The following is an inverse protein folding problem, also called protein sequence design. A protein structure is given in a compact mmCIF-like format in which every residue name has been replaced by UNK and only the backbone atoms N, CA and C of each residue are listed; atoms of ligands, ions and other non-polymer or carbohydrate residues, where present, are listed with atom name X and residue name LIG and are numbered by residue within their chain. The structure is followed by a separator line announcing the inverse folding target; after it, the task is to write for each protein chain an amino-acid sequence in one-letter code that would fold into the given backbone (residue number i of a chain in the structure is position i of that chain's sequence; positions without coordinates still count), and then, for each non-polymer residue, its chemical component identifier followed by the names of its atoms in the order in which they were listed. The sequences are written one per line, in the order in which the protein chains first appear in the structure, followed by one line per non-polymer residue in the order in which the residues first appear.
data_IF_663044252974
#
_entry.id   IF_663044252974
#
_cell.length_a   1.000
_cell.length_b   1.000
_cell.length_c   1.000
_cell.angle_alpha   90.00
_cell.angle_beta   90.00
_cell.angle_gamma   90.00
#
_symmetry.space_group_name_H-M   'P 1'
#
loop_
_entity.id
_entity.type
_entity.pdbx_description
1 polymer ?
#
# COMPACT_ATOMS: atom_id res chain seq x y z
N UNK A 1 25.02 -40.93 -3.31
CA UNK A 1 24.08 -39.40 -2.53
C UNK A 1 24.83 -38.48 -2.86
N UNK A 2 24.55 -37.50 -4.16
CA UNK A 2 25.30 -36.34 -4.49
C UNK A 2 24.41 -35.23 -3.83
N UNK A 3 25.12 -34.89 -3.07
CA UNK A 3 24.27 -33.13 -2.58
C UNK A 3 24.06 -32.48 -3.88
N UNK A 4 23.12 -31.80 -4.12
CA UNK A 4 22.67 -31.08 -4.82
C UNK A 4 23.36 -29.50 -4.54
N UNK A 5 24.21 -29.12 -5.52
CA UNK A 5 24.86 -28.32 -5.20
C UNK A 5 24.10 -27.11 -5.60
N UNK A 6 23.71 -26.24 -4.66
CA UNK A 6 22.34 -25.32 -4.26
C UNK A 6 23.18 -24.26 -5.23
N UNK A 7 22.45 -23.92 -6.33
CA UNK A 7 22.97 -22.87 -7.68
C UNK A 7 23.37 -21.54 -6.95
N UNK A 8 24.79 -21.27 -7.50
CA UNK A 8 25.25 -19.97 -7.16
C UNK A 8 24.26 -18.55 -7.31
N UNK A 9 23.71 -18.46 -7.97
CA UNK A 9 22.02 -17.53 -8.78
C UNK A 9 21.08 -17.70 -7.98
N UNK A 10 20.94 -18.93 -7.40
CA UNK A 10 19.67 -18.71 -5.95
C UNK A 10 19.38 -17.58 -5.86
N UNK A 11 18.05 -17.15 -6.34
CA UNK A 11 17.53 -16.09 -5.25
C UNK A 11 16.53 -16.28 -4.16
N UNK A 12 16.99 -16.01 -3.03
CA UNK A 12 15.76 -16.24 -1.99
C UNK A 12 14.34 -14.91 -2.31
N UNK A 13 13.71 -15.15 -3.21
CA UNK A 13 12.72 -13.73 -3.88
C UNK A 13 12.24 -13.22 -2.37
N UNK A 14 11.44 -13.93 -1.10
CA UNK A 14 11.64 -13.26 -0.23
C UNK A 14 12.40 -12.04 0.80
N UNK A 15 13.91 -12.65 0.69
CA UNK A 15 14.87 -11.96 1.82
C UNK A 15 15.29 -10.96 0.08
N UNK A 16 15.11 -11.16 -0.67
CA UNK A 16 14.87 -10.18 -2.28
C UNK A 16 14.36 -8.94 -1.87
N UNK A 17 13.04 -9.35 -1.82
CA UNK A 17 11.65 -8.11 -1.71
C UNK A 17 11.83 -7.43 -0.46
N UNK A 18 12.04 -8.15 0.20
CA UNK A 18 12.14 -7.56 1.71
C UNK A 18 13.09 -6.58 1.69
N UNK A 19 14.61 -6.77 1.13
CA UNK A 19 15.93 -5.84 1.10
C UNK A 19 15.43 -4.67 0.40
N UNK A 20 14.72 -5.15 -0.80
CA UNK A 20 14.68 -4.15 -1.86
C UNK A 20 13.48 -3.23 -1.43
N UNK A 21 12.81 -3.50 -0.19
CA UNK A 21 10.96 -2.99 0.19
C UNK A 21 12.21 -1.71 1.40
N UNK A 22 12.46 -2.56 2.47
CA UNK A 22 13.42 -1.37 2.66
C UNK A 22 14.62 -0.25 2.25
N UNK A 23 15.26 -0.55 1.22
CA UNK A 23 16.32 0.11 1.03
C UNK A 23 15.38 1.28 0.00
N UNK A 24 13.87 0.86 -0.92
CA UNK A 24 13.30 1.67 -1.38
C UNK A 24 12.57 3.06 -0.10
N UNK A 25 12.05 2.96 1.02
CA UNK A 25 11.96 3.10 1.98
C UNK A 25 12.95 4.45 2.84
N UNK A 26 14.07 3.82 3.14
CA UNK A 26 15.02 4.10 3.34
C UNK A 26 15.21 5.43 2.51
N UNK A 27 15.34 5.35 1.61
CA UNK A 27 15.52 6.16 0.00
C UNK A 27 15.20 7.20 0.10
N UNK A 28 13.63 6.67 0.34
CA UNK A 28 12.93 7.96 0.01
C UNK A 28 13.02 8.83 1.10
N UNK A 29 12.77 7.90 2.27
CA UNK A 29 12.92 8.80 3.65
C UNK A 29 14.36 10.00 3.76
N UNK A 30 15.29 9.45 3.48
CA UNK A 30 17.05 10.08 2.97
C UNK A 30 16.56 11.32 2.14
N UNK A 31 15.86 11.12 1.31
CA UNK A 31 15.83 12.24 0.04
C UNK A 31 15.16 13.34 0.58
N UNK A 32 13.65 12.96 1.52
CA UNK A 32 12.86 13.86 2.18
C UNK A 32 13.52 14.59 2.86
N UNK A 33 14.62 14.01 4.17
CA UNK A 33 15.34 14.56 5.12
C UNK A 33 16.58 15.46 4.55
N UNK A 34 16.62 15.51 3.54
CA UNK A 34 17.52 17.02 2.46
C UNK A 34 16.74 17.82 2.85
N UNK A 35 17.51 19.33 3.26
CA UNK A 35 17.21 20.59 3.15
C UNK A 35 17.35 21.44 2.39
N UNK A 36 18.11 20.81 1.09
CA UNK A 36 18.44 21.45 -0.23
C UNK A 36 18.54 20.42 -0.95
N UNK A 37 17.16 20.01 -1.79
CA UNK A 37 17.59 19.75 -3.47
C UNK A 37 18.40 20.91 -4.22
N UNK A 38 19.84 20.36 -4.58
CA UNK A 38 20.62 21.43 -5.36
C UNK A 38 19.97 20.87 -7.49
N UNK A 39 19.76 19.99 -7.44
CA UNK A 39 19.41 19.44 -8.77
C UNK A 39 17.70 18.75 -8.17
N UNK A 40 17.04 18.57 -9.65
CA UNK A 40 16.07 17.98 -9.73
C UNK A 40 15.84 16.68 -9.98
N UNK A 41 14.49 16.01 -9.26
CA UNK A 41 15.09 14.68 -9.05
C UNK A 41 15.50 13.79 -10.62
N UNK A 42 15.63 14.30 -11.26
CA UNK A 42 15.89 13.90 -12.47
C UNK A 42 17.72 13.14 -12.43
N UNK A 43 18.17 13.38 -11.32
CA UNK A 43 19.60 12.51 -10.68
C UNK A 43 19.57 11.89 -9.81
N UNK A 44 18.03 11.29 -9.58
CA UNK A 44 18.00 10.07 -8.44
C UNK A 44 17.70 9.39 -8.98
N UNK A 45 18.37 8.45 -9.53
CA UNK A 45 18.48 7.22 -10.00
C UNK A 45 17.68 5.94 -9.41
N UNK A 46 17.08 6.20 -8.48
CA UNK A 46 16.74 5.20 -7.74
C UNK A 46 15.33 5.58 -7.76
N UNK A 47 14.76 7.01 -7.33
CA UNK A 47 13.62 7.59 -6.98
C UNK A 47 12.37 7.04 -7.66
N UNK A 48 12.77 7.38 -8.78
CA UNK A 48 10.98 7.19 -9.29
C UNK A 48 10.93 5.31 -9.35
N UNK A 49 12.16 4.18 -9.52
CA UNK A 49 11.63 2.87 -8.88
C UNK A 49 11.04 2.62 -7.36
N UNK A 50 11.81 3.07 -6.69
CA UNK A 50 11.64 3.14 -5.35
C UNK A 50 10.14 3.44 -5.15
N UNK A 51 9.50 5.10 -5.62
CA UNK A 51 8.45 5.37 -5.28
C UNK A 51 7.20 4.50 -5.86
N UNK A 52 7.63 4.10 -7.02
CA UNK A 52 6.23 3.18 -7.61
C UNK A 52 6.27 1.76 -6.86
N UNK A 53 7.41 0.90 -6.77
CA UNK A 53 7.44 -0.18 -6.44
C UNK A 53 7.60 -1.01 -4.67
N UNK A 54 7.90 0.11 -3.99
CA UNK A 54 8.69 -0.40 -2.75
C UNK A 54 6.71 -1.03 -2.20
N UNK A 55 5.86 -0.97 -2.79
CA UNK A 55 4.36 -1.35 -1.74
C UNK A 55 4.11 -2.42 -2.32
N UNK A 56 4.66 -3.20 -3.88
CA UNK A 56 4.83 -3.92 -4.05
C UNK A 56 5.62 -5.65 -3.50
N UNK A 57 6.69 -4.98 -2.96
CA UNK A 57 7.44 -5.57 -2.83
C UNK A 57 7.22 -6.00 -1.16
N UNK A 58 6.95 -4.90 -0.32
CA UNK A 58 6.50 -4.63 0.95
C UNK A 58 5.14 -5.86 1.05
N UNK A 59 3.88 -5.97 0.13
CA UNK A 59 2.74 -6.97 0.41
C UNK A 59 3.31 -8.41 -0.26
N UNK A 60 4.75 -8.53 -0.85
CA UNK A 60 4.80 -10.00 -1.06
C UNK A 60 5.04 -10.28 0.33
N UNK A 61 6.13 -9.51 1.64
CA UNK A 61 6.58 -9.73 2.65
C UNK A 61 5.22 -10.06 4.03
N UNK A 62 4.37 -9.22 3.52
CA UNK A 62 3.06 -9.13 4.59
C UNK A 62 2.55 -10.54 4.65
N UNK A 63 2.38 -11.43 3.36
CA UNK A 63 1.64 -12.17 3.05
C UNK A 63 2.09 -13.55 3.50
N UNK A 64 3.54 -13.79 4.16
CA UNK A 64 4.26 -14.45 4.60
C UNK A 64 4.73 -14.22 6.41
N UNK A 65 4.11 -13.62 6.81
CA UNK A 65 3.80 -13.27 8.34
C UNK A 65 5.25 -13.28 9.30
N UNK A 66 6.68 -12.86 8.69
CA UNK A 66 8.01 -12.57 9.04
C UNK A 66 8.03 -11.37 9.68
N UNK A 67 8.82 -11.36 10.75
CA UNK A 67 9.08 -10.85 11.42
C UNK A 67 10.15 -9.72 10.87
N UNK A 68 10.12 -8.63 10.34
CA UNK A 68 11.00 -7.58 9.53
C UNK A 68 10.77 -6.54 10.05
N UNK A 69 12.00 -5.23 10.13
CA UNK A 69 12.00 -4.43 10.23
C UNK A 69 11.36 -3.32 9.05
N UNK A 70 10.85 -3.85 8.07
CA UNK A 70 10.18 -3.06 6.91
C UNK A 70 8.64 -3.09 7.70
N UNK A 71 8.05 -3.57 8.58
CA UNK A 71 6.67 -3.31 9.44
C UNK A 71 6.58 -1.70 9.96
N UNK A 72 7.88 -1.74 10.65
CA UNK A 72 8.29 -0.21 11.15
C UNK A 72 8.67 0.84 10.24
N UNK A 73 9.45 0.27 9.47
CA UNK A 73 9.75 1.29 7.99
C UNK A 73 8.73 1.45 7.14
N UNK A 74 7.38 0.76 6.89
CA UNK A 74 6.10 1.37 6.50
C UNK A 74 5.03 1.65 7.42
N UNK A 75 5.52 1.67 8.60
CA UNK A 75 4.58 2.69 9.55
C UNK A 75 4.66 4.31 9.68
N UNK A 76 6.29 4.26 9.61
CA UNK A 76 7.07 5.31 9.61
C UNK A 76 6.61 6.40 8.21
N UNK A 77 6.77 5.70 6.75
CA UNK A 77 6.76 6.36 5.55
C UNK A 77 5.06 6.90 5.28
N UNK A 78 4.21 5.69 5.92
CA UNK A 78 2.90 6.01 5.52
C UNK A 78 2.28 6.53 7.07
N UNK A 79 2.64 6.51 7.65
CA UNK A 79 1.67 7.11 9.33
C UNK A 79 2.14 8.39 9.62
N UNK A 80 3.97 8.40 9.37
CA UNK A 80 4.29 9.99 9.76
C UNK A 80 4.33 11.27 9.27
N UNK A 81 3.96 12.33 10.04
CA UNK A 81 3.14 13.67 9.40
C UNK A 81 4.62 14.38 8.44
N UNK A 82 5.63 13.40 8.30
CA UNK A 82 6.76 13.73 7.41
C UNK A 82 6.95 13.97 5.97
N UNK A 83 7.96 14.97 5.89
CA UNK A 83 7.98 14.99 4.19
C UNK A 83 8.20 14.30 3.22
N UNK A 84 8.91 13.09 3.87
CA UNK A 84 8.75 12.12 3.00
C UNK A 84 7.27 11.73 2.76
N UNK A 85 6.03 11.35 3.15
CA UNK A 85 4.84 10.80 3.07
C UNK A 85 4.36 11.97 1.77
N UNK A 86 4.85 13.10 1.85
CA UNK A 86 4.13 13.97 1.01
C UNK A 86 5.25 13.37 -0.23
N UNK A 87 6.26 14.17 -0.27
CA UNK A 87 7.33 13.81 -1.43
C UNK A 87 6.91 12.78 -1.77
N UNK A 88 6.83 11.12 -1.90
CA UNK A 88 6.54 10.32 -1.87
C UNK A 88 5.50 10.06 -2.88
N UNK A 89 4.36 10.61 -1.81
CA UNK A 89 3.47 10.48 -3.11
C UNK A 89 2.99 11.14 -4.07
N UNK A 90 3.72 12.44 -3.76
CA UNK A 90 3.67 13.47 -5.24
C UNK A 90 4.15 12.30 -6.83
N UNK A 91 5.53 12.01 -6.19
CA UNK A 91 6.16 11.09 -7.42
C UNK A 91 4.92 10.11 -7.64
N UNK A 92 4.55 9.43 -6.48
CA UNK A 92 3.84 7.90 -6.68
C UNK A 92 2.82 8.23 -7.85
N UNK A 93 2.21 9.67 -7.74
CA UNK A 93 0.92 10.24 -8.55
C UNK A 93 1.27 10.94 -10.06
N UNK A 94 2.46 11.19 -9.47
CA UNK A 94 2.91 11.88 -10.98
C UNK A 94 2.87 10.83 -11.81
N UNK A 95 3.57 9.61 -11.66
CA UNK A 95 3.56 8.97 -12.66
C UNK A 95 1.83 8.07 -12.88
N UNK A 96 1.02 8.59 -12.23
CA UNK A 96 -0.18 8.17 -12.82
C UNK A 96 -1.30 9.19 -13.45
N UNK A 97 -1.71 8.73 -14.86
CA UNK A 97 -1.96 9.80 -15.63
C UNK A 97 -3.61 10.52 -15.46
N UNK A 98 -3.70 10.98 -14.62
CA UNK A 98 -4.76 11.65 -13.66
C UNK A 98 -5.07 12.74 -13.87
N UNK A 99 -5.97 13.70 -14.25
CA UNK A 99 -6.13 14.65 -14.48
C UNK A 99 -6.13 15.95 -12.91
N UNK A 100 -6.21 17.37 -12.79
CA UNK A 100 -5.85 18.00 -11.76
C UNK A 100 -7.20 18.43 -10.50
N UNK A 101 -8.06 17.32 -10.40
CA UNK A 101 -9.42 17.45 -9.52
C UNK A 101 -9.17 16.16 -8.63
N UNK A 102 -8.48 15.48 -8.04
CA UNK A 102 -8.59 14.34 -7.35
C UNK A 102 -8.20 14.71 -5.62
N UNK A 103 -8.66 14.00 -4.40
CA UNK A 103 -9.01 14.49 -3.26
C UNK A 103 -7.38 13.53 -2.74
N UNK A 104 -6.39 14.28 -1.74
CA UNK A 104 -5.22 13.36 -1.09
C UNK A 104 -5.63 12.55 -0.84
N UNK A 105 -4.63 11.43 -1.05
CA UNK A 105 -5.34 10.05 -0.59
C UNK A 105 -4.45 9.58 0.80
N UNK A 106 -5.71 9.22 1.82
CA UNK A 106 -4.53 8.95 3.18
C UNK A 106 -3.83 7.74 2.80
N UNK A 107 -3.38 7.84 3.95
CA UNK A 107 -2.15 6.25 4.40
C UNK A 107 -3.05 5.21 4.09
N UNK A 108 -4.30 4.97 4.72
CA UNK A 108 -5.02 4.13 4.86
C UNK A 108 -5.51 3.70 2.91
N UNK A 109 -5.56 5.05 2.58
CA UNK A 109 -6.06 4.52 0.87
C UNK A 109 -5.12 3.78 0.19
N UNK A 110 -3.70 4.18 0.20
CA UNK A 110 -2.69 3.72 -0.31
C UNK A 110 -1.96 2.17 -0.04
N UNK A 111 -2.25 1.76 1.67
CA UNK A 111 -2.30 0.41 1.81
C UNK A 111 -3.50 -0.25 1.60
N UNK A 112 -4.65 0.12 1.72
CA UNK A 112 -5.94 -0.31 0.91
C UNK A 112 -5.94 -0.90 -0.48
N UNK A 113 -5.30 0.20 -1.89
CA UNK A 113 -4.79 0.09 -3.01
C UNK A 113 -4.02 -1.30 -2.72
N UNK A 114 -2.83 -1.25 -2.28
CA UNK A 114 -1.90 -1.79 -2.66
C UNK A 114 -1.93 -3.08 -1.73
N UNK A 115 -2.75 -3.32 -0.86
CA UNK A 115 -3.41 -5.01 -0.20
C UNK A 115 -2.32 -5.39 0.88
N UNK A 116 -1.82 -4.17 1.87
CA UNK A 116 -0.68 -4.03 3.17
C UNK A 116 -1.70 -4.68 3.98
N UNK A 117 -2.16 -5.57 4.33
CA UNK A 117 -3.24 -6.15 4.99
C UNK A 117 -2.33 -6.10 6.50
N UNK A 118 -1.13 -6.07 6.75
CA UNK A 118 -1.07 -6.36 8.19
C UNK A 118 -1.29 -4.18 8.50
N UNK A 119 -0.48 -3.45 7.95
CA UNK A 119 -0.27 -2.12 7.63
C UNK A 119 -1.78 -1.65 7.96
N UNK A 120 -3.03 -1.77 6.97
CA UNK A 120 -4.21 -1.75 7.37
C UNK A 120 -4.53 -2.09 8.66
N UNK A 121 -4.39 -3.38 9.25
CA UNK A 121 -4.63 -3.45 10.56
C UNK A 121 -3.93 -2.39 11.52
N UNK A 122 -2.88 -2.31 11.24
CA UNK A 122 -2.28 -1.24 11.93
C UNK A 122 -2.63 0.15 11.94
N UNK A 123 -3.10 0.36 10.62
CA UNK A 123 -3.91 1.68 10.65
C UNK A 123 -5.37 1.97 11.66
N UNK A 124 -6.12 0.91 11.19
CA UNK A 124 -7.43 1.32 11.60
C UNK A 124 -7.24 0.87 13.79
N UNK A 125 -6.17 -0.04 14.08
CA UNK A 125 -5.98 -0.27 15.34
C UNK A 125 -5.66 1.54 15.78
N UNK A 126 -5.34 2.62 15.51
CA UNK A 126 -5.45 3.83 15.69
C UNK A 126 -6.08 4.68 15.84
N UNK A 127 -7.58 4.24 15.38
CA UNK A 127 -8.68 4.95 15.34
C UNK A 127 -8.94 6.00 14.66
N UNK A 128 -8.34 5.90 13.59
CA UNK A 128 -8.32 6.48 11.99
C UNK A 128 -9.73 6.29 11.77
N UNK A 129 -10.41 7.51 11.19
CA UNK A 129 -11.12 7.94 10.54
C UNK A 129 -11.57 6.52 9.27
N UNK A 130 -12.48 5.10 9.08
CA UNK A 130 -12.30 4.47 7.80
C UNK A 130 -12.83 5.01 7.19
N UNK A 131 -13.65 5.80 6.88
CA UNK A 131 -14.36 6.05 5.62
C UNK A 131 -13.69 7.89 4.97
N UNK A 132 -12.74 8.16 5.52
CA UNK A 132 -11.98 8.82 5.17
C UNK A 132 -11.77 9.19 3.58
N UNK A 133 -12.12 10.07 3.17
CA UNK A 133 -12.40 10.30 1.79
C UNK A 133 -11.13 10.82 1.13
N UNK A 134 -10.43 10.38 -0.16
CA UNK A 134 -9.22 10.83 -0.55
C UNK A 134 -8.99 9.43 -1.61
N UNK A 135 -7.98 10.15 -2.57
CA UNK A 135 -7.46 9.32 -3.41
C UNK A 135 -8.75 8.98 -4.52
N UNK A 136 -7.99 8.19 -5.84
CA UNK A 136 -8.93 7.74 -7.02
C UNK A 136 -10.10 7.61 -7.03
N UNK A 137 -9.47 6.70 -6.70
CA UNK A 137 -11.30 5.96 -6.09
C UNK A 137 -12.36 6.22 -5.09
N UNK A 138 -12.02 7.49 -4.29
CA UNK A 138 -12.59 8.10 -3.51
C UNK A 138 -12.35 7.89 -1.55
N UNK A 139 -12.14 6.60 -1.39
CA UNK A 139 -11.88 5.75 0.02
C UNK A 139 -11.42 4.62 -0.14
N UNK A 140 -11.02 4.33 0.97
CA UNK A 140 -9.73 3.26 1.10
C UNK A 140 -10.03 1.94 0.80
N UNK A 141 -11.79 2.05 1.32
CA UNK A 141 -12.41 0.38 0.47
C UNK A 141 -12.71 0.62 -0.71
N UNK A 142 -12.97 1.25 -1.61
CA UNK A 142 -13.31 1.76 -3.05
C UNK A 142 -11.89 1.20 -3.84
N UNK A 143 -10.82 1.68 -3.05
CA UNK A 143 -9.31 1.18 -3.46
C UNK A 143 -9.09 -0.05 -3.49
N UNK A 144 -9.43 -0.77 -2.62
CA UNK A 144 -9.40 -2.31 -2.32
C UNK A 144 -10.06 -3.11 -2.95
N UNK A 145 -11.51 -3.02 -3.04
CA UNK A 145 -12.12 -3.40 -4.17
C UNK A 145 -11.70 -3.48 -5.67
N UNK A 146 -11.27 -2.21 -6.19
CA UNK A 146 -10.91 -1.75 -7.57
C UNK A 146 -9.81 -2.83 -7.53
N UNK A 147 -8.78 -2.82 -6.90
CA UNK A 147 -7.69 -3.62 -6.97
C UNK A 147 -8.01 -5.14 -6.37
N UNK A 148 -9.20 -5.65 -5.96
CA UNK A 148 -9.27 -6.91 -5.51
C UNK A 148 -8.70 -7.70 -4.70
N UNK A 149 -8.46 -6.38 -3.63
CA UNK A 149 -7.58 -6.84 -2.29
C UNK A 149 -8.36 -7.49 -0.94
N UNK A 150 -9.20 -8.75 -1.56
CA UNK A 150 -10.22 -9.63 -0.50
C UNK A 150 -10.15 -9.39 0.95
N UNK A 151 -8.74 -9.69 1.45
CA UNK A 151 -8.39 -9.92 3.03
C UNK A 151 -9.03 -8.01 3.33
N UNK A 152 -8.09 -7.16 2.60
CA UNK A 152 -8.30 -5.88 2.77
C UNK A 152 -9.70 -5.29 3.32
N UNK A 153 -10.29 -5.83 1.96
CA UNK A 153 -11.87 -5.40 1.86
C UNK A 153 -12.43 -5.97 3.28
N UNK A 154 -12.21 -7.52 3.22
CA UNK A 154 -12.77 -7.67 4.32
C UNK A 154 -12.73 -7.27 5.55
N UNK A 155 -11.38 -6.60 6.27
CA UNK A 155 -10.87 -6.24 7.33
C UNK A 155 -11.69 -4.32 7.43
N UNK A 156 -11.57 -4.04 6.48
CA UNK A 156 -12.35 -2.02 6.05
C UNK A 156 -13.24 -2.49 6.69
N UNK A 157 -14.51 -3.38 6.19
CA UNK A 157 -16.26 -3.84 6.00
C UNK A 157 -16.16 -4.24 7.38
N UNK A 158 -15.68 -5.38 7.75
CA UNK A 158 -15.71 -5.87 9.54
C UNK A 158 -15.11 -4.38 10.68
N UNK A 159 -14.41 -3.11 10.26
CA UNK A 159 -14.47 -1.96 11.04
C UNK A 159 -15.33 -0.85 10.49
N UNK A 160 -16.32 -1.02 10.22
CA UNK A 160 -17.51 -0.32 9.80
C UNK A 160 -16.85 0.65 8.36
N UNK A 161 -16.05 0.44 7.45
CA UNK A 161 -16.13 0.83 6.05
C UNK A 161 -17.64 0.64 5.20
N UNK A 162 -17.85 2.08 4.95
CA UNK A 162 -19.01 2.31 3.87
C UNK A 162 -18.58 2.51 2.63
N UNK A 163 -19.20 1.74 1.28
CA UNK A 163 -18.67 1.63 0.05
C UNK A 163 -19.30 2.98 -0.85
N UNK A 164 -19.87 3.82 0.04
CA UNK A 164 -20.65 5.01 -0.41
C UNK A 164 -21.28 5.07 -2.16
N UNK A 165 -22.28 4.72 -1.99
CA UNK A 165 -22.49 3.75 -2.88
C UNK A 165 -23.21 4.62 -4.54
N UNK A 166 -22.35 5.27 -4.98
CA UNK A 166 -22.51 5.94 -6.26
C UNK A 166 -22.37 4.97 -7.44
N UNK A 167 -21.49 4.20 -7.42
CA UNK A 167 -21.27 3.45 -8.56
C UNK A 167 -21.61 1.70 -8.59
N UNK A 168 -22.74 1.67 -9.89
CA UNK A 168 -23.01 0.40 -9.70
C UNK A 168 -22.11 -0.50 -10.30
N UNK A 169 -21.30 -0.18 -10.99
CA UNK A 169 -19.98 -1.26 -11.35
C UNK A 169 -19.24 -1.66 -10.37
N UNK A 170 -18.42 -0.53 -9.35
CA UNK A 170 -18.26 -1.09 -7.87
C UNK A 170 -18.95 -1.58 -6.97
N UNK A 171 -20.18 -1.88 -7.35
CA UNK A 171 -20.91 -2.84 -6.01
C UNK A 171 -21.14 -3.96 -6.51
N UNK A 172 -21.22 -4.20 -7.98
CA UNK A 172 -21.05 -5.42 -8.89
C UNK A 172 -19.62 -6.48 -8.58
N UNK A 173 -18.70 -5.91 -8.75
CA UNK A 173 -17.36 -6.42 -8.15
C UNK A 173 -16.82 -6.55 -6.80
N UNK A 174 -17.71 -5.63 -5.93
CA UNK A 174 -17.45 -5.92 -4.46
C UNK A 174 -18.21 -7.40 -4.29
N UNK A 175 -20.03 -6.98 -4.65
CA UNK A 175 -20.53 -8.07 -4.55
C UNK A 175 -20.21 -9.17 -5.19
N UNK A 176 -19.08 -9.73 -6.04
CA UNK A 176 -18.53 -10.49 -6.46
C UNK A 176 -17.45 -11.19 -5.16
N UNK A 177 -16.27 -10.10 -5.16
CA UNK A 177 -15.65 -10.16 -3.67
C UNK A 177 -16.42 -10.88 -2.67
N UNK A 178 -17.43 -10.29 -1.93
CA UNK A 178 -18.00 -10.64 -0.65
C UNK A 178 -18.69 -11.26 -0.52
N UNK A 179 -19.39 -12.31 -2.14
CA UNK A 179 -21.18 -13.35 -2.14
C UNK A 179 -20.45 -14.50 -1.09
N UNK A 180 -19.57 -14.82 -0.35
CA UNK A 180 -18.69 -16.14 0.19
C UNK A 180 -19.20 -15.18 1.16
N UNK A 181 -19.00 -13.92 1.76
CA UNK A 181 -18.79 -13.25 3.45
C UNK A 181 -20.20 -12.71 3.87
N UNK A 182 -21.20 -11.87 2.73
CA UNK A 182 -22.38 -10.76 3.14
C UNK A 182 -23.93 -11.64 3.59
N UNK A 183 -23.57 -13.45 2.60
CA UNK A 183 -24.42 -14.18 3.09
C UNK A 183 -24.58 -14.83 4.46
N UNK A 184 -23.73 -14.27 5.15
CA UNK A 184 -22.90 -14.67 6.71
C UNK A 184 -23.46 -13.50 7.37
N UNK A 185 -23.27 -12.42 7.28
CA UNK A 185 -23.50 -10.97 7.75
C UNK A 185 -25.33 -10.68 7.60
N UNK A 186 -25.68 -10.94 6.98
CA UNK A 186 -27.27 -10.41 6.47
C UNK A 186 -28.33 -11.21 7.46
N UNK A 187 -27.60 -12.71 8.08
CA UNK A 187 -28.54 -13.66 8.38
C UNK A 187 -28.16 -13.17 10.47
N UNK A 188 -27.11 -12.70 10.90
CA UNK A 188 -27.17 -12.46 12.68
C UNK A 188 -27.96 -11.14 12.58
#
# INVERSE_FOLDING_TARGET
MSAQVKNMFDINEQLADDMIAQACIIYIMHVADRKEMKYGFEELHLWDYACQYWLVHARCIEEKQQASPLESLTKKILMDSSNSFLLWRRQYESNQTWGNEWRIGTALYYAAENGLEKTVENILMEKRDVNAQGGRYGNALQAAVQKGNKAVVKLLVENGADMGMHSRQLCRKAMKLLSSCWLKMVQM
#
